data_IF_289010171131
#
_entry.id   IF_289010171131
#
_cell.length_a   1.000
_cell.length_b   1.000
_cell.length_c   1.000
_cell.angle_alpha   90.00
_cell.angle_beta   90.00
_cell.angle_gamma   90.00
#
_symmetry.space_group_name_H-M   'P 1'
#
loop_
_entity.id
_entity.type
_entity.pdbx_description
1 polymer ?
#
# COMPACT_ATOMS: atom_id res chain seq x y z
N UNK A 1 -13.03 43.07 26.32
CA UNK A 1 -13.85 41.96 27.17
C UNK A 1 -14.74 41.31 25.77
N UNK A 2 -14.14 39.91 25.81
CA UNK A 2 -14.22 38.81 24.90
C UNK A 2 -14.56 39.46 23.46
N UNK A 3 -13.33 38.72 22.31
CA UNK A 3 -13.49 37.30 21.88
C UNK A 3 -14.75 36.72 21.23
N UNK A 4 -15.15 36.40 20.33
CA UNK A 4 -14.79 35.38 19.73
C UNK A 4 -14.75 35.47 18.25
N UNK A 5 -13.91 34.54 17.34
CA UNK A 5 -13.28 34.38 15.99
C UNK A 5 -13.97 34.09 15.11
N UNK A 6 -13.36 33.76 13.71
CA UNK A 6 -14.05 32.80 12.98
C UNK A 6 -14.17 32.00 12.64
N UNK A 7 -15.02 31.25 12.38
CA UNK A 7 -15.47 29.62 12.14
C UNK A 7 -14.96 29.08 10.93
N UNK A 8 -13.54 28.70 11.01
CA UNK A 8 -13.24 28.14 10.25
C UNK A 8 -13.88 26.49 10.22
N UNK A 9 -14.51 26.41 8.77
CA UNK A 9 -15.02 25.44 8.39
C UNK A 9 -13.65 24.39 8.11
N UNK A 10 -13.69 23.64 9.02
CA UNK A 10 -12.39 22.39 8.55
C UNK A 10 -13.44 21.53 8.06
N UNK A 11 -13.28 21.55 6.76
CA UNK A 11 -13.95 20.46 5.76
C UNK A 11 -12.85 19.92 5.40
N UNK A 12 -12.33 19.17 6.46
CA UNK A 12 -11.60 17.96 5.89
C UNK A 12 -12.34 16.87 6.16
N UNK A 13 -13.49 16.75 5.28
CA UNK A 13 -14.30 15.09 4.66
C UNK A 13 -13.39 14.43 3.88
N UNK A 14 -12.58 13.84 3.65
CA UNK A 14 -12.16 12.68 2.82
C UNK A 14 -12.82 11.72 2.50
N UNK A 15 -13.37 11.49 1.52
CA UNK A 15 -14.57 10.49 1.17
C UNK A 15 -13.54 9.15 1.07
N UNK A 16 -13.92 8.75 2.23
CA UNK A 16 -12.96 6.95 1.99
C UNK A 16 -13.74 6.00 1.08
N UNK A 17 -12.87 5.25 0.76
CA UNK A 17 -13.41 4.28 0.33
C UNK A 17 -13.51 3.01 1.22
N UNK A 18 -14.62 1.71 1.33
CA UNK A 18 -14.86 1.62 2.55
C UNK A 18 -14.01 0.23 2.59
N UNK A 19 -12.40 0.15 2.33
CA UNK A 19 -11.76 -0.49 2.70
C UNK A 19 -11.24 -0.60 4.34
N UNK A 20 -11.36 -1.56 4.85
CA UNK A 20 -11.27 -2.05 6.29
C UNK A 20 -9.21 -1.63 6.49
N UNK A 21 -8.81 -1.94 5.57
CA UNK A 21 -7.26 -1.51 5.56
C UNK A 21 -7.13 0.20 5.67
N UNK A 22 -8.16 0.58 4.72
CA UNK A 22 -7.33 2.06 4.53
C UNK A 22 -8.20 2.61 6.00
N UNK A 23 -8.97 2.39 6.47
CA UNK A 23 -10.01 2.61 8.06
C UNK A 23 -8.83 2.80 8.78
N UNK A 24 -8.10 1.39 8.73
CA UNK A 24 -6.80 0.89 9.70
C UNK A 24 -6.06 1.81 9.62
N UNK A 25 -5.75 1.80 8.50
CA UNK A 25 -4.15 2.90 8.32
C UNK A 25 -4.21 3.91 8.48
N UNK A 26 -5.34 4.98 8.87
CA UNK A 26 -5.98 6.04 9.26
C UNK A 26 -6.17 6.63 10.47
N UNK A 27 -6.42 5.07 11.37
CA UNK A 27 -7.05 5.29 12.61
C UNK A 27 -5.67 5.62 13.88
N UNK A 28 -4.34 5.06 12.64
CA UNK A 28 -3.27 5.59 14.73
C UNK A 28 -2.39 6.19 13.43
N UNK A 29 -1.95 7.58 13.18
CA UNK A 29 -1.14 7.72 12.07
C UNK A 29 0.06 7.53 12.27
N UNK A 30 0.62 7.21 13.41
CA UNK A 30 2.22 7.27 14.27
C UNK A 30 2.42 6.12 14.00
N UNK A 31 1.53 5.25 14.37
CA UNK A 31 2.20 4.05 14.23
C UNK A 31 2.14 3.02 13.11
N UNK A 32 1.10 3.96 12.07
CA UNK A 32 0.83 3.53 10.60
C UNK A 32 2.28 4.14 9.81
N UNK A 33 2.56 4.92 10.19
CA UNK A 33 3.54 6.05 9.77
C UNK A 33 5.34 4.71 9.79
N UNK A 34 5.23 4.73 10.87
CA UNK A 34 5.93 3.79 11.62
C UNK A 34 6.26 2.23 11.02
N UNK A 35 5.13 1.94 10.64
CA UNK A 35 4.68 0.18 9.90
C UNK A 35 5.40 1.03 8.58
N UNK A 36 4.91 1.71 7.94
CA UNK A 36 5.30 2.50 6.42
C UNK A 36 6.47 2.30 6.84
N UNK A 37 7.60 3.02 7.51
CA UNK A 37 9.24 3.08 7.33
C UNK A 37 9.66 2.13 7.45
N UNK A 38 9.01 0.92 8.57
CA UNK A 38 9.92 -0.23 8.52
C UNK A 38 9.51 -1.61 7.44
N UNK A 39 8.36 -1.46 7.20
CA UNK A 39 7.88 -2.61 5.79
C UNK A 39 8.39 -2.06 4.49
N UNK A 40 8.15 -0.82 4.16
CA UNK A 40 8.80 -0.45 3.04
C UNK A 40 9.97 0.76 2.97
N UNK A 41 10.49 0.74 3.69
CA UNK A 41 11.55 1.69 3.75
C UNK A 41 12.70 1.11 2.71
N UNK A 42 13.02 -0.06 2.28
CA UNK A 42 14.07 -0.23 1.43
C UNK A 42 13.39 -0.29 -0.29
N UNK A 43 12.33 -0.56 0.06
CA UNK A 43 11.12 -0.59 -0.77
C UNK A 43 11.53 1.13 -1.55
N UNK A 44 10.98 1.78 -0.52
CA UNK A 44 11.03 3.62 -1.30
C UNK A 44 12.15 3.77 -0.96
N UNK A 45 13.25 3.15 -1.50
CA UNK A 45 15.14 3.62 -1.76
C UNK A 45 14.87 3.33 -3.24
N UNK A 46 13.72 2.32 -3.79
CA UNK A 46 13.98 1.94 -5.21
C UNK A 46 13.56 3.09 -6.18
N UNK A 47 14.04 3.18 -7.93
CA UNK A 47 13.76 4.24 -8.63
C UNK A 47 12.10 3.92 -9.00
N UNK A 48 11.44 5.50 -8.93
CA UNK A 48 10.35 5.68 -8.90
C UNK A 48 9.37 4.83 -10.18
N UNK A 49 10.05 4.43 -11.14
CA UNK A 49 9.81 3.76 -12.19
C UNK A 49 9.03 2.33 -11.87
N UNK A 50 10.32 1.82 -10.95
CA UNK A 50 10.20 0.25 -10.86
C UNK A 50 9.55 -0.08 -9.38
N UNK A 51 9.33 1.27 -8.39
CA UNK A 51 8.67 1.37 -7.09
C UNK A 51 7.30 1.32 -8.03
N UNK A 52 6.18 2.05 -8.90
CA UNK A 52 5.35 1.77 -9.59
C UNK A 52 4.79 0.44 -10.22
N UNK A 53 5.96 0.21 -10.64
CA UNK A 53 5.23 -1.31 -11.50
C UNK A 53 5.25 -2.51 -10.90
N UNK A 54 5.84 -2.80 -9.47
CA UNK A 54 5.84 -3.03 -8.43
C UNK A 54 4.86 -3.43 -7.52
N UNK A 55 4.45 -2.36 -6.91
CA UNK A 55 3.03 -1.37 -6.43
C UNK A 55 1.60 -2.29 -7.29
N UNK A 56 1.52 -2.14 -7.94
CA UNK A 56 0.77 -1.78 -9.21
C UNK A 56 0.75 -3.29 -9.66
N UNK A 57 1.96 -3.95 -9.46
CA UNK A 57 1.81 -5.56 -9.98
C UNK A 57 0.99 -6.41 -8.33
N UNK A 58 1.57 -5.44 -7.41
CA UNK A 58 0.79 -6.26 -6.27
C UNK A 58 -0.45 -6.18 -5.66
N UNK A 59 -1.24 -4.76 -6.18
CA UNK A 59 -2.22 -4.56 -5.71
C UNK A 59 -2.95 -5.26 -6.72
N UNK A 60 -2.81 -5.53 -8.86
CA UNK A 60 -3.78 -6.78 -9.14
C UNK A 60 -3.63 -7.89 -8.93
N UNK A 61 -2.35 -8.32 -8.60
CA UNK A 61 -2.61 -9.89 -7.84
C UNK A 61 -3.17 -10.06 -6.74
N UNK A 62 -3.22 -8.72 -5.59
CA UNK A 62 -4.48 -9.22 -4.56
C UNK A 62 -5.99 -8.71 -4.88
N UNK A 63 -6.11 -8.01 -5.83
CA UNK A 63 -7.38 -8.00 -6.72
C UNK A 63 -7.88 -8.99 -7.64
N UNK A 64 -6.85 -10.72 -8.01
CA UNK A 64 -7.25 -11.02 -8.93
C UNK A 64 -6.85 -12.76 -7.37
N UNK A 65 -7.03 -12.13 -6.06
CA UNK A 65 -7.19 -13.41 -4.94
C UNK A 65 -5.62 -14.34 -4.68
N UNK A 66 -4.75 -13.60 -4.81
CA UNK A 66 -3.43 -13.74 -5.18
C UNK A 66 -3.00 -15.44 -6.16
N UNK A 67 -3.74 -14.75 -7.44
CA UNK A 67 -3.49 -15.85 -8.25
C UNK A 67 -2.97 -14.82 -9.36
N UNK A 68 -1.44 -15.34 -10.16
CA UNK A 68 0.12 -15.42 -10.79
C UNK A 68 -0.59 -15.25 -12.12
N UNK A 69 -1.73 -16.08 -12.51
CA UNK A 69 -1.93 -16.23 -14.04
C UNK A 69 -3.10 -14.82 -14.02
N UNK A 70 -4.09 -14.95 -13.23
CA UNK A 70 -5.10 -14.26 -13.87
C UNK A 70 -4.53 -12.49 -13.69
N UNK A 71 -3.52 -12.22 -12.45
CA UNK A 71 -3.17 -10.71 -12.68
C UNK A 71 -1.90 -10.73 -13.90
N UNK A 72 -1.21 -12.00 -14.19
CA UNK A 72 -0.19 -11.73 -15.72
C UNK A 72 -1.40 -11.25 -16.73
N UNK A 73 -2.20 -11.98 -16.76
CA UNK A 73 -3.82 -11.53 -17.60
C UNK A 73 -3.73 -9.75 -17.83
N UNK A 74 -4.43 -9.62 -16.48
CA UNK A 74 -4.57 -8.33 -16.49
C UNK A 74 -3.68 -7.16 -16.34
N UNK A 75 -2.33 -7.67 -16.49
CA UNK A 75 -1.33 -6.83 -16.60
C UNK A 75 -0.94 -7.06 -17.88
N UNK A 76 -1.11 -7.50 -18.74
CA UNK A 76 -0.61 -7.69 -20.45
C UNK A 76 0.93 -8.53 -20.01
N UNK A 77 1.05 -9.40 -19.53
CA UNK A 77 2.52 -10.07 -19.33
C UNK A 77 2.58 -11.26 -18.83
N UNK A 78 4.12 -11.88 -18.93
CA UNK A 78 3.92 -13.38 -18.60
C UNK A 78 4.13 -13.56 -16.90
N UNK A 79 3.08 -15.00 -16.87
CA UNK A 79 3.03 -15.21 -15.24
C UNK A 79 4.83 -14.89 -14.89
N UNK A 80 5.93 -15.34 -15.78
CA UNK A 80 7.06 -15.32 -14.96
C UNK A 80 7.35 -13.73 -14.33
N UNK A 81 6.88 -12.90 -15.38
CA UNK A 81 7.37 -11.17 -14.73
C UNK A 81 6.24 -11.30 -13.74
N UNK A 82 5.28 -11.32 -13.33
CA UNK A 82 4.21 -11.14 -12.02
C UNK A 82 5.24 -12.07 -10.99
N UNK A 83 5.51 -13.28 -11.00
CA UNK A 83 6.18 -13.97 -9.93
C UNK A 83 7.63 -13.42 -9.91
N UNK A 84 8.37 -12.93 -10.54
CA UNK A 84 9.51 -12.61 -10.72
C UNK A 84 9.41 -10.56 -9.66
N UNK A 85 8.31 -10.18 -10.10
CA UNK A 85 8.06 -8.39 -9.34
C UNK A 85 7.67 -8.90 -8.13
N UNK A 86 6.37 -10.14 -7.83
CA UNK A 86 5.96 -10.41 -6.51
C UNK A 86 7.40 -11.09 -5.64
N UNK A 87 8.60 -11.51 -6.23
CA UNK A 87 9.75 -11.90 -5.19
C UNK A 87 10.62 -10.73 -5.11
N UNK A 88 10.90 -9.92 -5.95
CA UNK A 88 11.58 -9.08 -5.70
C UNK A 88 10.55 -7.98 -4.62
N UNK A 89 9.45 -7.72 -4.20
CA UNK A 89 8.73 -7.28 -3.22
C UNK A 89 9.09 -8.16 -2.17
N UNK A 90 9.18 -9.48 -2.45
CA UNK A 90 9.84 -10.05 -0.56
C UNK A 90 11.44 -9.58 -0.23
N UNK A 91 11.78 -9.63 -1.53
CA UNK A 91 13.50 -9.39 -1.14
C UNK A 91 13.54 -7.69 -0.48
N UNK A 92 12.75 -6.90 -1.08
CA UNK A 92 13.01 -5.23 -0.77
C UNK A 92 12.01 -4.87 0.23
N UNK A 93 11.31 -6.05 1.14
CA UNK A 93 10.37 -5.50 2.42
C UNK A 93 10.93 -6.70 3.37
N UNK A 94 11.70 -7.82 3.04
CA UNK A 94 11.86 -8.92 4.02
C UNK A 94 10.67 -9.45 4.30
N UNK A 95 9.84 -9.17 3.89
CA UNK A 95 7.99 -10.22 4.16
C UNK A 95 7.51 -11.03 3.26
N UNK A 96 7.07 -11.62 3.62
CA UNK A 96 6.51 -13.27 2.70
C UNK A 96 4.89 -13.09 1.99
N UNK A 97 5.21 -13.35 1.18
CA UNK A 97 3.69 -13.12 0.05
C UNK A 97 3.34 -14.69 1.19
N UNK A 98 3.58 -15.68 1.46
CA UNK A 98 3.12 -16.66 2.06
C UNK A 98 2.72 -17.43 3.01
N UNK A 99 3.62 -16.24 4.11
CA UNK A 99 3.13 -16.10 5.35
C UNK A 99 1.87 -15.01 5.64
N UNK A 100 0.82 -15.95 6.10
CA UNK A 100 -0.64 -14.54 6.05
C UNK A 100 0.18 -13.45 7.22
N UNK A 101 0.74 -13.73 8.29
CA UNK A 101 1.08 -12.38 8.99
C UNK A 101 1.64 -11.01 8.05
N UNK A 102 2.66 -11.34 7.60
CA UNK A 102 3.35 -10.72 6.85
C UNK A 102 2.64 -9.84 5.61
N UNK A 103 2.38 -11.04 4.78
CA UNK A 103 1.43 -10.49 3.95
C UNK A 103 -0.05 -9.46 4.38
N UNK A 104 -0.54 -9.73 5.26
CA UNK A 104 -1.21 -8.71 6.00
C UNK A 104 -0.65 -7.22 5.95
N UNK A 105 0.74 -7.95 6.62
CA UNK A 105 1.83 -6.48 7.27
C UNK A 105 1.98 -5.66 5.92
N UNK A 106 1.90 -6.31 4.63
CA UNK A 106 2.05 -5.75 3.52
C UNK A 106 1.01 -5.03 2.99
N UNK A 107 -0.25 -5.55 2.92
CA UNK A 107 -1.48 -5.16 2.67
C UNK A 107 -1.83 -3.53 3.17
N UNK A 108 -1.14 -3.55 4.57
CA UNK A 108 -1.36 -2.17 5.24
C UNK A 108 -0.77 -1.16 4.73
N UNK A 109 0.68 -2.09 4.92
CA UNK A 109 2.14 -0.94 4.69
C UNK A 109 1.63 -0.45 2.44
N UNK A 110 1.41 -0.98 1.72
CA UNK A 110 0.68 -0.90 0.66
C UNK A 110 -0.49 -0.18 0.57
N UNK A 111 -1.13 -0.19 1.37
CA UNK A 111 -2.61 1.10 1.22
C UNK A 111 -2.17 2.62 2.19
N UNK A 112 -1.21 2.29 3.20
CA UNK A 112 -0.67 3.44 4.20
C UNK A 112 -0.28 4.27 2.55
N UNK A 113 0.97 3.71 1.88
CA UNK A 113 1.72 4.53 0.94
C UNK A 113 1.23 5.22 -0.14
N UNK A 114 -0.18 4.35 -0.88
CA UNK A 114 -1.20 5.25 -1.25
C UNK A 114 -1.76 6.15 -1.18
N UNK A 115 -1.99 6.27 0.18
CA UNK A 115 -2.61 7.57 0.63
C UNK A 115 -1.76 8.61 1.27
N UNK A 116 -0.49 8.33 1.28
CA UNK A 116 -0.12 9.47 1.83
C UNK A 116 0.69 10.55 0.10
N UNK A 117 0.65 9.03 -0.75
CA UNK A 117 1.10 9.83 -2.47
C UNK A 117 0.46 10.67 -2.84
N UNK A 118 -1.10 11.16 -2.38
CA UNK A 118 -2.58 12.02 -2.43
C UNK A 118 -2.87 13.02 -1.51
#
# INVERSE_FOLDING_TARGET
MALEAPEQRDSNVRVFDDSMLGIAAVSAPEVTRKLSEITLGPFNALPSDERLILSETFAVWLDHNGSISEAAAALFCHPNTVRNRLRRIEEHTGRSLTAPRELAELCLAFEIAKRTAS
#
